data_IF_053986373030
#
_entry.id   IF_053986373030
#
_cell.length_a   1.000
_cell.length_b   1.000
_cell.length_c   1.000
_cell.angle_alpha   90.00
_cell.angle_beta   90.00
_cell.angle_gamma   90.00
#
_symmetry.space_group_name_H-M   'P 1'
#
loop_
_entity.id
_entity.type
_entity.pdbx_description
1 polymer ?
#
# COMPACT_ATOMS: atom_id res chain seq x y z
N UNK A 1 -9.51 7.35 -13.32
CA UNK A 1 -9.95 7.54 -11.87
C UNK A 1 -8.58 6.60 -10.93
N UNK A 2 -7.68 6.87 -10.31
CA UNK A 2 -7.02 5.70 -9.61
C UNK A 2 -8.18 5.47 -8.18
N UNK A 3 -8.27 3.93 -7.82
CA UNK A 3 -8.75 3.49 -7.21
C UNK A 3 -8.40 4.13 -5.24
N UNK A 4 -8.84 4.43 -4.74
CA UNK A 4 -8.66 4.79 -3.29
C UNK A 4 -8.13 3.11 -2.93
N UNK A 5 -6.99 3.43 -1.85
CA UNK A 5 -6.70 2.37 -1.42
C UNK A 5 -7.56 1.97 -0.23
N UNK A 6 -8.00 0.81 0.38
CA UNK A 6 -8.55 0.36 1.09
C UNK A 6 -7.78 -0.18 2.63
N UNK A 7 -7.93 0.53 3.23
CA UNK A 7 -7.61 -0.38 4.74
C UNK A 7 -8.66 -1.09 5.33
N UNK A 8 -8.64 -2.59 5.58
CA UNK A 8 -9.20 -2.95 6.04
C UNK A 8 -8.44 -3.81 7.47
N UNK A 9 -9.59 -3.91 8.27
CA UNK A 9 -9.36 -4.39 9.94
C UNK A 9 -9.49 -6.43 9.76
N UNK A 10 -9.88 -6.64 8.55
CA UNK A 10 -10.41 -8.47 8.12
C UNK A 10 -8.93 -8.39 7.21
N UNK A 11 -8.69 -9.60 7.69
CA UNK A 11 -7.21 -10.01 6.12
C UNK A 11 -8.28 -10.98 5.07
N UNK A 12 -8.81 -10.11 4.36
CA UNK A 12 -9.13 -10.31 2.78
C UNK A 12 -8.30 -11.22 1.99
N UNK A 13 -7.98 -12.22 1.54
CA UNK A 13 -7.70 -13.34 1.01
C UNK A 13 -7.52 -12.53 -0.85
N UNK A 14 -6.47 -12.47 -0.82
CA UNK A 14 -5.79 -11.83 -2.07
C UNK A 14 -4.13 -11.39 -1.77
N UNK A 15 -3.30 -11.10 -2.85
CA UNK A 15 -2.31 -10.65 -2.78
C UNK A 15 -2.64 -9.45 -3.61
N UNK A 16 -2.32 -8.05 -2.81
CA UNK A 16 -3.23 -6.90 -3.90
C UNK A 16 -1.40 -6.47 -4.83
N UNK A 17 -0.36 -6.17 -3.80
CA UNK A 17 1.14 -6.04 -4.46
C UNK A 17 1.66 -6.88 -5.57
N UNK A 18 1.17 -8.09 -5.69
CA UNK A 18 1.69 -9.31 -6.57
C UNK A 18 1.71 -8.46 -7.81
N UNK A 19 2.84 -8.71 -8.85
CA UNK A 19 3.44 -8.24 -10.08
C UNK A 19 1.93 -8.04 -10.86
N UNK A 20 1.31 -6.90 -11.28
CA UNK A 20 0.17 -6.68 -11.62
C UNK A 20 0.95 -5.23 -12.94
N UNK A 21 0.75 -5.33 -13.89
CA UNK A 21 1.05 -4.13 -14.87
C UNK A 21 2.86 -3.66 -14.55
N UNK A 22 3.21 -2.49 -14.54
CA UNK A 22 4.72 -2.00 -14.50
C UNK A 22 6.10 -3.16 -13.87
N UNK A 23 5.04 -3.80 -12.86
CA UNK A 23 5.84 -4.68 -12.42
C UNK A 23 6.64 -6.36 -13.27
N UNK A 24 6.25 -6.00 -14.67
CA UNK A 24 5.94 -6.68 -15.79
C UNK A 24 8.19 -7.00 -15.84
N UNK A 25 8.46 -5.97 -15.90
CA UNK A 25 9.73 -5.76 -16.19
C UNK A 25 10.49 -6.03 -14.74
N UNK A 26 10.93 -7.13 -14.76
CA UNK A 26 11.93 -8.29 -13.30
C UNK A 26 12.81 -7.08 -12.59
N UNK A 27 12.23 -5.87 -12.61
CA UNK A 27 12.94 -4.68 -11.82
C UNK A 27 12.19 -5.19 -10.12
N UNK A 28 12.76 -4.55 -9.11
CA UNK A 28 12.41 -4.36 -7.95
C UNK A 28 11.56 -3.45 -7.53
N UNK A 29 10.58 -3.39 -7.04
CA UNK A 29 9.34 -2.34 -6.74
C UNK A 29 9.65 -1.85 -5.61
N UNK A 30 9.56 -0.53 -4.94
CA UNK A 30 9.83 -0.09 -3.41
C UNK A 30 7.95 0.24 -3.54
N UNK A 31 7.43 0.23 -2.22
CA UNK A 31 6.22 1.09 -1.88
C UNK A 31 6.32 2.21 -0.69
N UNK A 32 6.36 3.48 -0.88
CA UNK A 32 6.53 3.88 -0.03
C UNK A 32 4.92 4.75 0.47
N UNK A 33 4.73 5.18 1.81
CA UNK A 33 3.52 5.93 2.12
C UNK A 33 3.79 7.80 2.34
N UNK A 34 3.40 8.22 1.69
CA UNK A 34 3.62 10.09 1.82
C UNK A 34 2.58 10.94 3.09
N UNK A 35 3.29 11.63 3.95
CA UNK A 35 3.02 12.98 4.52
C UNK A 35 1.35 13.24 4.26
N UNK A 36 0.77 13.38 2.73
CA UNK A 36 -0.13 13.41 2.63
C UNK A 36 -1.21 12.00 2.58
N UNK A 37 -0.90 11.02 3.14
CA UNK A 37 -1.99 10.10 3.22
C UNK A 37 -1.85 9.00 1.83
N UNK A 38 -1.03 8.94 0.86
CA UNK A 38 -0.90 7.70 -0.40
C UNK A 38 0.01 6.99 -0.19
N UNK A 39 -0.33 5.93 -0.83
CA UNK A 39 0.35 4.83 -1.16
C UNK A 39 1.04 5.37 -2.43
N UNK A 40 1.95 4.83 -2.68
CA UNK A 40 3.28 5.52 -4.10
C UNK A 40 4.04 4.47 -4.19
N UNK A 41 4.44 3.48 -4.96
CA UNK A 41 5.43 3.06 -5.96
C UNK A 41 6.23 3.59 -7.22
N UNK A 42 7.10 2.80 -6.87
CA UNK A 42 8.75 3.15 -8.08
C UNK A 42 9.44 2.01 -8.28
N UNK A 43 9.79 1.98 -9.73
CA UNK A 43 11.19 1.04 -9.94
C UNK A 43 12.36 1.35 -9.16
N UNK A 44 13.01 0.64 -7.97
CA UNK A 44 14.45 1.27 -7.08
C UNK A 44 15.40 1.32 -8.00
N UNK A 45 15.36 1.23 -9.40
CA UNK A 45 16.19 2.05 -10.71
C UNK A 45 15.69 2.84 -11.42
N UNK A 46 14.93 3.37 -10.79
CA UNK A 46 14.32 4.74 -11.20
C UNK A 46 13.35 5.48 -10.55
N UNK A 47 13.62 6.00 -9.60
CA UNK A 47 12.90 6.70 -8.46
C UNK A 47 12.18 7.39 -9.04
N UNK A 48 12.67 8.29 -9.68
CA UNK A 48 11.89 9.77 -10.09
C UNK A 48 10.49 9.00 -11.05
N UNK A 49 10.43 7.85 -11.79
CA UNK A 49 9.47 7.58 -12.37
C UNK A 49 8.44 6.66 -11.05
N UNK A 50 7.95 7.88 -10.24
CA UNK A 50 7.31 7.70 -9.04
C UNK A 50 5.60 7.20 -9.68
N UNK A 51 4.82 6.42 -9.18
CA UNK A 51 3.26 6.52 -9.40
C UNK A 51 2.23 6.17 -7.83
N UNK A 52 1.64 6.63 -8.01
CA UNK A 52 0.28 6.52 -7.04
C UNK A 52 -0.60 5.65 -7.26
N UNK A 53 -0.38 4.81 -6.04
CA UNK A 53 -1.87 3.87 -5.93
C UNK A 53 -3.02 4.66 -5.33
N UNK A 54 -2.83 4.52 -4.75
CA UNK A 54 -4.01 6.25 -3.85
C UNK A 54 -4.26 6.83 -3.08
N UNK A 55 -5.04 7.59 -1.96
CA UNK A 55 -5.21 7.89 -1.16
C UNK A 55 -5.84 6.61 -0.48
N UNK A 56 -5.27 7.06 1.06
CA UNK A 56 -5.39 5.67 2.22
C UNK A 56 -7.19 6.30 2.38
N UNK A 57 -7.84 5.29 2.57
CA UNK A 57 -9.23 5.30 3.07
C UNK A 57 -9.53 3.80 3.79
N UNK A 58 -10.90 3.89 4.35
CA UNK A 58 -11.28 3.15 5.22
C UNK A 58 -10.03 2.62 6.93
N UNK A 59 -9.87 3.44 7.07
CA UNK A 59 -9.30 3.54 8.23
C UNK A 59 -10.60 3.83 9.85
N UNK A 60 -10.39 2.96 10.40
CA UNK A 60 -11.67 3.16 12.16
C UNK A 60 -11.27 3.38 13.29
N UNK A 61 -11.10 4.24 13.71
CA UNK A 61 -10.31 5.18 14.96
C UNK A 61 -9.39 5.96 14.52
N UNK A 62 -8.45 5.57 13.65
CA UNK A 62 -6.99 6.07 13.72
C UNK A 62 -7.15 7.22 12.58
N UNK A 63 -7.02 8.19 12.26
CA UNK A 63 -6.93 9.36 11.64
C UNK A 63 -5.98 9.17 10.42
N UNK A 64 -4.71 8.85 10.74
CA UNK A 64 -3.55 8.00 9.47
C UNK A 64 -2.85 6.99 9.80
N UNK A 65 -2.37 6.90 9.01
CA UNK A 65 -1.43 5.83 8.67
C UNK A 65 0.14 6.40 9.17
N UNK A 66 0.88 5.68 10.12
CA UNK A 66 2.25 6.39 10.64
C UNK A 66 3.66 5.19 10.03
N UNK A 67 3.31 4.43 9.61
CA UNK A 67 4.03 3.30 9.12
C UNK A 67 3.15 2.22 8.23
N UNK A 68 4.13 1.35 7.43
CA UNK A 68 3.71 0.66 6.90
C UNK A 68 5.23 -0.73 6.88
N UNK A 69 4.86 -1.93 6.54
CA UNK A 69 5.15 -3.35 6.78
C UNK A 69 4.98 -4.13 5.19
N UNK A 70 5.80 -4.28 4.35
CA UNK A 70 5.56 -5.29 3.43
C UNK A 70 5.77 -7.33 4.35
N UNK A 71 4.88 -7.89 4.55
CA UNK A 71 4.36 -9.58 4.93
C UNK A 71 5.11 -10.33 4.41
N UNK A 72 6.50 -10.13 3.76
CA UNK A 72 6.46 -11.80 3.03
C UNK A 72 6.00 -13.07 3.39
N UNK A 73 5.55 -13.26 4.42
CA UNK A 73 4.80 -14.53 4.57
C UNK A 73 3.67 -14.79 3.96
N UNK A 74 2.76 -13.76 3.81
CA UNK A 74 1.36 -13.70 2.82
C UNK A 74 1.52 -12.56 2.15
N UNK A 75 2.35 -12.10 1.57
CA UNK A 75 2.10 -10.90 0.39
C UNK A 75 1.33 -9.82 0.33
N UNK A 76 1.18 -9.61 2.16
CA UNK A 76 0.48 -8.51 2.37
C UNK A 76 1.12 -7.17 2.69
N UNK A 77 0.89 -5.71 2.71
CA UNK A 77 1.50 -4.65 2.97
C UNK A 77 0.11 -4.36 4.27
N UNK A 78 0.83 -4.48 5.35
CA UNK A 78 0.58 -3.80 6.10
C UNK A 78 0.66 -2.16 6.83
N UNK A 79 -0.58 -1.63 7.23
CA UNK A 79 -0.03 0.27 8.06
C UNK A 79 -0.35 -0.07 9.63
N UNK A 80 -0.26 0.87 10.13
CA UNK A 80 0.30 0.85 11.34
C UNK A 80 -0.65 2.75 11.55
N UNK A 81 -1.45 3.06 12.26
CA UNK A 81 -2.13 4.12 12.54
C UNK A 81 -2.02 4.20 13.62
N UNK A 82 -2.28 5.62 13.25
CA UNK A 82 -1.55 6.77 14.69
C UNK A 82 -2.32 6.85 16.03
N UNK A 83 -3.22 6.01 16.38
CA UNK A 83 -3.78 5.36 17.92
C UNK A 83 -3.42 3.72 17.65
N UNK A 84 -2.66 2.84 16.96
CA UNK A 84 -2.31 1.94 16.94
C UNK A 84 -3.26 1.05 16.13
N UNK A 85 -4.24 1.25 15.15
CA UNK A 85 -4.52 0.75 14.64
C UNK A 85 -4.14 -0.07 13.76
N UNK A 86 -4.31 -1.73 13.38
CA UNK A 86 -3.62 -2.47 12.43
C UNK A 86 -4.32 -2.69 11.16
N UNK A 87 -4.17 -2.53 9.99
CA UNK A 87 -4.92 -2.41 8.78
C UNK A 87 -4.09 -2.95 7.84
N UNK A 88 -4.80 -4.48 6.91
CA UNK A 88 -4.41 -4.55 6.04
C UNK A 88 -4.52 -3.59 4.68
N UNK A 89 -4.05 -3.13 3.87
CA UNK A 89 -3.54 -2.88 2.90
C UNK A 89 -4.16 -3.08 1.41
N UNK A 90 -4.82 -2.95 0.55
CA UNK A 90 -5.20 -3.45 -0.72
C UNK A 90 -5.82 -2.08 -1.48
N UNK A 91 -5.10 -2.38 -3.09
CA UNK A 91 -4.86 -1.77 -3.87
C UNK A 91 -6.45 -1.63 -5.09
N UNK A 92 -7.14 -2.77 -4.28
CA UNK A 92 -8.59 -2.91 -4.67
C UNK A 92 -9.71 -2.67 -4.04
N UNK A 93 -10.45 -1.48 -4.66
CA UNK A 93 -11.70 -1.33 -4.03
C UNK A 93 -12.83 -2.84 -4.92
#
# INVERSE_FOLDING_TARGET
>A
MLSPVMASAEAGGGDPFGPRGRAAHHGLISVGLTSDQRLVGFDVRDPADTWSFGRITGLRGDGRLVGIDFRVQNGKLYGVGDKGGVYTLDDKA
#
